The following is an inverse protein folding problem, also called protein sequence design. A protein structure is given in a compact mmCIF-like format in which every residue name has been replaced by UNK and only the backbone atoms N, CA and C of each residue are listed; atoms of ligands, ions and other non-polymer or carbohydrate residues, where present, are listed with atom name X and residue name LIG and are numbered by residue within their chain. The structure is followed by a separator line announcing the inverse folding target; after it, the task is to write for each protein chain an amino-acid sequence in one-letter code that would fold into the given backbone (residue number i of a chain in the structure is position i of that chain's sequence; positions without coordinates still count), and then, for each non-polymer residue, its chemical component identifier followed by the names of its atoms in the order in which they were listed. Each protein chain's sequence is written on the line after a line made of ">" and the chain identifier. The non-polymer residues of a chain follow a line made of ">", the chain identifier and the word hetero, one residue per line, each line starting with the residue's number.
data_IF_659141889174
#
_entry.id   IF_659141889174
#
_cell.length_a   1.000
_cell.length_b   1.000
_cell.length_c   1.000
_cell.angle_alpha   90.00
_cell.angle_beta   90.00
_cell.angle_gamma   90.00
#
_symmetry.space_group_name_H-M   'P 1'
#
loop_
_entity.id
_entity.type
_entity.pdbx_description
1 polymer ?
#
# COMPACT_ATOMS: atom_id res chain seq x y z
N UNK A 1 -1.23 -8.67 4.84
CA UNK A 1 -0.74 -9.28 6.83
C UNK A 1 0.07 -8.18 6.99
N UNK A 2 1.86 -8.48 6.68
CA UNK A 2 2.81 -7.65 7.30
C UNK A 2 2.27 -6.19 7.50
N UNK A 3 1.30 -5.56 6.73
CA UNK A 3 1.51 -3.98 6.76
C UNK A 3 0.63 -4.39 8.19
N UNK A 4 -0.12 -4.51 8.57
CA UNK A 4 -1.33 -4.66 9.67
C UNK A 4 -0.47 -5.64 11.03
N UNK A 5 0.45 -6.20 10.56
CA UNK A 5 0.96 -6.45 11.75
C UNK A 5 2.11 -5.46 12.39
N UNK A 6 2.59 -4.97 11.52
CA UNK A 6 3.08 -3.34 11.78
C UNK A 6 2.61 -2.10 12.35
N UNK A 7 1.31 -2.09 11.83
CA UNK A 7 0.06 -1.23 12.72
C UNK A 7 0.16 -1.54 13.98
N UNK A 8 -0.41 -3.25 14.28
CA UNK A 8 -0.65 -3.71 15.92
C UNK A 8 0.22 -4.29 16.72
N UNK A 9 1.85 -3.79 15.66
CA UNK A 9 2.87 -3.93 16.54
C UNK A 9 3.31 -5.54 16.96
N UNK A 10 2.79 -6.31 16.29
CA UNK A 10 2.62 -7.57 16.07
C UNK A 10 3.58 -8.40 15.17
N UNK A 11 4.83 -9.39 15.77
CA UNK A 11 5.71 -9.97 14.86
C UNK A 11 5.14 -10.76 14.12
N UNK A 12 5.72 -10.38 12.11
CA UNK A 12 4.85 -10.92 10.92
C UNK A 12 4.73 -12.64 11.13
N UNK A 13 5.78 -12.96 11.81
CA UNK A 13 5.88 -14.43 11.57
C UNK A 13 4.79 -15.14 12.56
N UNK A 14 4.28 -14.44 13.53
CA UNK A 14 2.97 -14.90 14.49
C UNK A 14 1.77 -15.19 14.50
N UNK A 15 1.46 -14.37 13.28
CA UNK A 15 0.15 -13.81 12.46
C UNK A 15 -0.24 -15.44 11.62
N UNK A 16 -1.16 -15.56 11.86
CA UNK A 16 -1.86 -16.26 11.16
C UNK A 16 -2.90 -16.35 10.66
N UNK A 17 -3.45 -16.45 9.28
CA UNK A 17 -4.82 -15.57 8.64
C UNK A 17 -5.22 -16.43 7.58
N UNK A 18 -6.65 -16.22 7.56
CA UNK A 18 -7.02 -16.71 6.29
C UNK A 18 -8.01 -15.54 5.32
N UNK A 19 -7.96 -15.21 4.25
CA UNK A 19 -8.59 -14.33 3.57
C UNK A 19 -8.91 -15.05 2.28
N UNK A 20 -10.35 -14.46 1.82
CA UNK A 20 -10.89 -15.08 0.81
C UNK A 20 -11.51 -13.77 0.00
N UNK A 21 -11.74 -14.03 -1.72
CA UNK A 21 -12.38 -13.11 -2.04
C UNK A 21 -11.80 -13.67 -3.77
N UNK A 22 -12.27 -12.41 -4.08
CA UNK A 22 -11.54 -12.38 -5.98
C UNK A 22 -10.32 -11.46 -5.62
N UNK A 23 -9.37 -11.74 -7.12
CA UNK A 23 -8.56 -10.51 -7.52
C UNK A 23 -8.88 -8.89 -6.91
N UNK A 24 -7.58 -8.49 -5.94
CA UNK A 24 -7.26 -6.98 -5.96
C UNK A 24 -9.18 -6.78 -4.83
N UNK A 25 -9.47 -7.62 -4.48
CA UNK A 25 -10.95 -7.78 -3.65
C UNK A 25 -10.86 -8.03 -2.73
N UNK A 26 -10.13 -9.47 -2.22
CA UNK A 26 -10.18 -10.04 -1.40
C UNK A 26 -9.88 -9.19 0.36
N UNK A 27 -10.51 -10.04 1.54
CA UNK A 27 -11.00 -9.82 3.02
C UNK A 27 -10.23 -10.87 4.34
N UNK A 28 -9.70 -10.31 5.09
CA UNK A 28 -9.52 -11.11 6.23
C UNK A 28 -10.12 -11.17 6.97
N UNK A 29 -10.54 -13.25 6.42
CA UNK A 29 -11.88 -13.27 7.07
C UNK A 29 -11.66 -13.64 8.60
N UNK A 30 -9.94 -14.02 8.92
CA UNK A 30 -9.49 -14.53 10.06
C UNK A 30 -8.01 -13.88 10.02
N UNK A 31 -7.59 -13.27 11.36
CA UNK A 31 -6.48 -13.11 11.73
C UNK A 31 -6.63 -12.83 13.15
N UNK A 32 -5.50 -13.42 13.24
CA UNK A 32 -5.06 -14.39 14.47
C UNK A 32 -3.59 -14.56 14.89
N UNK A 33 -3.21 -14.64 16.24
CA UNK A 33 -2.05 -14.95 16.81
C UNK A 33 -2.44 -15.97 17.90
N UNK A 34 -1.36 -17.15 18.43
CA UNK A 34 -1.36 -18.28 19.01
C UNK A 34 -3.19 -18.69 19.24
N UNK A 35 -4.30 -18.30 18.03
CA UNK A 35 -5.30 -18.71 18.02
C UNK A 35 -6.29 -17.42 18.82
N UNK A 36 -5.95 -15.90 19.29
CA UNK A 36 -6.39 -15.35 19.64
C UNK A 36 -6.78 -13.91 18.33
N UNK A 37 -7.62 -13.63 18.05
CA UNK A 37 -8.35 -12.54 17.14
C UNK A 37 -7.54 -11.40 17.84
N UNK A 38 -7.15 -10.66 16.47
CA UNK A 38 -5.86 -9.46 16.36
C UNK A 38 -7.01 -8.57 16.03
N UNK A 39 -8.66 -8.75 15.38
CA UNK A 39 -9.28 -7.74 15.22
C UNK A 39 -9.56 -6.54 16.38
N UNK A 40 -9.82 -6.74 17.26
CA UNK A 40 -9.35 -5.67 18.44
C UNK A 40 -8.26 -4.90 18.25
N UNK A 41 -7.26 -5.33 18.16
CA UNK A 41 -5.91 -4.61 17.82
C UNK A 41 -6.28 -3.64 17.10
N UNK A 42 -6.63 -4.29 15.74
CA UNK A 42 -6.74 -3.11 14.61
C UNK A 42 -7.62 -1.71 14.60
N UNK A 43 -8.83 -2.58 15.55
CA UNK A 43 -9.69 -1.13 15.82
C UNK A 43 -9.30 -0.48 16.55
N UNK A 44 -8.61 -1.12 18.25
CA UNK A 44 -7.60 0.19 18.29
C UNK A 44 -6.44 1.26 17.69
N UNK A 45 -6.00 0.74 16.63
CA UNK A 45 -5.29 1.71 15.63
C UNK A 45 -6.31 2.83 15.38
N UNK A 46 -7.60 2.40 14.40
CA UNK A 46 -8.12 3.45 14.00
C UNK A 46 -8.85 4.28 14.90
N UNK A 47 -9.49 3.77 16.24
CA UNK A 47 -9.78 4.51 17.45
C UNK A 47 -9.13 5.48 18.00
N UNK A 48 -7.64 5.21 18.17
CA UNK A 48 -6.55 6.18 18.57
C UNK A 48 -6.42 7.16 17.62
N UNK A 49 -6.55 6.60 15.78
CA UNK A 49 -6.18 7.48 14.89
C UNK A 49 -4.99 7.71 15.00
N UNK A 50 -4.25 6.49 15.14
CA UNK A 50 -2.71 6.01 14.31
C UNK A 50 -2.55 5.23 12.97
N UNK A 51 -3.84 5.22 12.35
CA UNK A 51 -3.91 5.05 10.64
C UNK A 51 -2.96 5.77 10.05
N UNK A 52 -1.76 4.65 9.35
CA UNK A 52 -0.93 5.66 8.18
C UNK A 52 -1.93 5.90 7.93
N UNK A 53 -1.11 7.20 7.27
CA UNK A 53 -1.86 8.27 6.24
C UNK A 53 -1.75 7.58 4.99
N UNK A 54 -0.97 6.81 4.50
CA UNK A 54 -1.18 6.14 3.01
C UNK A 54 -2.25 4.86 3.05
N UNK A 55 -2.85 4.62 4.26
CA UNK A 55 -3.62 3.48 4.78
C UNK A 55 -4.88 3.81 5.00
N UNK A 56 -5.69 5.06 4.77
CA UNK A 56 -6.97 5.48 5.24
C UNK A 56 -8.14 5.17 4.90
N UNK A 57 -8.22 4.76 3.50
CA UNK A 57 -9.15 4.25 2.57
C UNK A 57 -9.74 2.70 2.90
N UNK A 58 -8.55 1.73 3.44
CA UNK A 58 -8.41 0.45 4.00
C UNK A 58 -9.13 0.28 5.37
N UNK A 59 -8.51 1.64 5.97
CA UNK A 59 -9.03 1.63 7.42
C UNK A 59 -10.55 2.36 7.65
N UNK A 60 -11.03 2.96 7.00
CA UNK A 60 -12.22 3.43 6.65
C UNK A 60 -13.33 2.35 6.06
N UNK A 61 -12.99 1.29 5.29
CA UNK A 61 -13.15 0.31 5.14
C UNK A 61 -13.95 -0.98 6.03
N UNK A 62 -12.45 -0.71 6.50
CA UNK A 62 -12.52 -1.73 7.87
C UNK A 62 -13.73 -1.41 8.56
N UNK A 63 -13.89 0.35 9.41
CA UNK A 63 -14.93 0.64 10.00
C UNK A 63 -16.08 0.23 9.64
N UNK A 64 -16.32 0.16 8.01
CA UNK A 64 -17.83 0.25 7.48
C UNK A 64 -17.94 -1.45 7.70
N UNK A 65 -17.11 -2.19 7.26
CA UNK A 65 -17.65 -3.99 6.77
C UNK A 65 -17.13 -4.96 7.65
N UNK A 66 -16.19 -4.60 8.89
CA UNK A 66 -15.79 -5.30 9.71
C UNK A 66 -14.81 -5.85 9.60
N UNK A 67 -14.15 -6.21 8.20
CA UNK A 67 -13.18 -6.59 7.93
C UNK A 67 -11.92 -6.21 7.10
N UNK A 68 -10.93 -6.06 7.22
CA UNK A 68 -10.01 -5.41 6.57
C UNK A 68 -9.64 -6.09 5.15
N UNK A 69 -9.37 -5.31 4.00
CA UNK A 69 -9.36 -5.45 2.86
C UNK A 69 -7.91 -5.99 2.26
N UNK A 70 -7.31 -6.80 1.46
CA UNK A 70 -6.07 -6.94 0.96
C UNK A 70 -5.37 -5.96 0.57
N UNK A 71 -6.18 -5.20 -0.43
CA UNK A 71 -5.65 -4.43 -1.41
C UNK A 71 -5.36 -2.97 -0.59
N UNK A 72 -4.53 -2.49 -1.56
CA UNK A 72 -3.81 -0.63 -1.10
C UNK A 72 -4.87 0.04 -1.06
N UNK A 73 -4.56 1.15 -0.54
CA UNK A 73 -6.10 2.27 -0.10
C UNK A 73 -6.02 3.00 -1.46
N UNK A 74 -5.06 3.39 -2.35
CA UNK A 74 -4.62 3.70 -3.67
C UNK A 74 -5.57 3.07 -4.65
N UNK A 75 -5.07 1.65 -5.15
CA UNK A 75 -5.96 1.02 -5.97
C UNK A 75 -7.27 0.67 -5.55
N UNK A 76 -7.99 0.23 -4.21
CA UNK A 76 -9.19 0.21 -3.94
C UNK A 76 -9.90 1.53 -3.63
N UNK A 77 -9.98 2.45 -3.71
CA UNK A 77 -10.29 3.64 -4.05
C UNK A 77 -11.19 3.80 -5.38
N UNK A 78 -10.29 3.21 -6.33
CA UNK A 78 -10.68 2.97 -7.96
C UNK A 78 -12.18 1.96 -8.00
N UNK A 79 -11.84 0.83 -7.49
CA UNK A 79 -12.65 -0.32 -7.21
C UNK A 79 -14.11 0.24 -6.64
N UNK A 80 -14.51 1.40 -5.56
CA UNK A 80 -15.80 1.67 -5.36
C UNK A 80 -16.21 2.91 -5.07
N UNK A 81 -17.23 3.54 -5.47
CA UNK A 81 -17.81 4.69 -5.84
C UNK A 81 -18.15 5.76 -4.69
N UNK A 82 -16.89 5.72 -3.20
CA UNK A 82 -17.53 6.54 -2.27
C UNK A 82 -15.95 7.23 -2.41
N UNK A 83 -14.82 7.42 -2.68
CA UNK A 83 -14.00 7.90 -2.26
C UNK A 83 -13.52 8.90 -3.42
N UNK A 84 -13.54 8.41 -5.16
CA UNK A 84 -13.33 9.29 -5.87
C UNK A 84 -14.18 9.60 -6.99
N UNK A 85 -14.64 11.18 -6.56
CA UNK A 85 -16.21 11.52 -6.93
C UNK A 85 -15.54 13.03 -7.86
N UNK A 86 -16.33 13.54 -8.75
CA UNK A 86 -15.79 14.60 -9.55
C UNK A 86 -16.05 15.80 -8.54
N UNK A 87 -17.45 15.86 -7.74
CA UNK A 87 -17.75 16.98 -7.05
C UNK A 87 -17.61 17.11 -5.30
N UNK A 88 -16.63 16.52 -5.45
CA UNK A 88 -15.58 15.97 -3.74
C UNK A 88 -14.82 15.76 -3.73
N UNK A 89 -13.97 16.72 -4.31
CA UNK A 89 -12.09 16.34 -4.01
C UNK A 89 -11.77 16.49 -3.12
N UNK A 90 -12.21 16.97 -2.01
CA UNK A 90 -12.29 17.05 -0.19
C UNK A 90 -12.16 15.94 0.27
N UNK A 91 -12.92 14.40 -0.49
CA UNK A 91 -12.43 13.00 -0.31
C UNK A 91 -10.86 12.62 -0.26
N UNK A 92 -10.46 13.34 -1.68
CA UNK A 92 -9.01 12.49 -2.13
C UNK A 92 -8.06 13.46 -1.04
N UNK A 93 -8.26 14.20 -0.60
CA UNK A 93 -7.22 15.25 0.67
C UNK A 93 -7.78 14.19 1.86
N UNK A 94 -8.80 14.31 2.35
CA UNK A 94 -9.48 13.52 3.59
C UNK A 94 -8.70 12.21 3.71
N UNK A 95 -8.54 11.15 2.34
CA UNK A 95 -7.78 9.71 2.18
C UNK A 95 -6.84 10.49 1.61
N UNK A 96 -6.21 11.34 1.51
CA UNK A 96 -4.59 11.36 1.12
C UNK A 96 -4.62 10.06 -0.05
N UNK A 97 -5.49 10.06 -1.25
CA UNK A 97 -5.43 9.37 -2.41
C UNK A 97 -4.54 9.75 -3.51
N UNK A 98 -4.25 9.17 -4.10
CA UNK A 98 -2.91 9.58 -5.28
C UNK A 98 -3.42 9.06 -6.30
N UNK A 99 -3.76 10.43 -7.04
CA UNK A 99 -4.50 10.38 -8.65
C UNK A 99 -2.81 9.88 -9.18
N UNK A 100 -3.29 9.75 -10.75
CA UNK A 100 -2.78 9.53 -11.54
C UNK A 100 -1.08 8.58 -10.93
N UNK A 101 -1.66 7.63 -10.03
CA UNK A 101 0.13 7.04 -9.39
C UNK A 101 0.37 6.18 -10.66
N UNK A 102 -0.10 5.78 -11.10
CA UNK A 102 0.08 4.38 -12.54
C UNK A 102 0.72 5.46 -13.47
N UNK A 103 0.80 6.81 -13.78
CA UNK A 103 1.44 7.19 -14.68
C UNK A 103 2.59 7.51 -14.47
N UNK A 104 2.46 8.46 -12.81
CA UNK A 104 3.69 8.19 -12.02
C UNK A 104 4.80 6.80 -12.11
N UNK A 105 4.20 6.18 -11.79
CA UNK A 105 5.28 4.38 -12.05
C UNK A 105 5.44 4.09 -13.28
N UNK A 106 4.89 4.72 -14.16
CA UNK A 106 5.37 4.40 -15.50
C UNK A 106 6.90 5.31 -15.61
N UNK A 107 6.50 6.50 -14.99
CA UNK A 107 8.03 7.35 -15.67
C UNK A 107 8.83 7.46 -14.77
N UNK A 108 8.70 6.23 -13.61
CA UNK A 108 9.71 5.93 -12.63
C UNK A 108 10.04 4.75 -13.57
N UNK A 109 9.61 3.89 -13.58
CA UNK A 109 9.53 2.85 -14.46
C UNK A 109 10.94 2.76 -15.62
N UNK A 110 10.44 3.66 -16.21
CA UNK A 110 11.56 4.28 -17.67
C UNK A 110 12.57 4.34 -16.92
N UNK A 111 12.58 5.60 -16.86
CA UNK A 111 13.71 5.92 -15.82
C UNK A 111 14.86 5.11 -15.18
N UNK A 112 14.33 3.79 -14.27
CA UNK A 112 14.63 2.60 -13.55
C UNK A 112 15.75 1.89 -14.94
N UNK A 113 14.52 1.74 -16.34
CA UNK A 113 14.69 0.87 -17.13
C UNK A 113 15.61 1.44 -17.78
N UNK A 114 16.29 2.60 -17.86
CA UNK A 114 17.01 3.48 -19.11
C UNK A 114 18.51 3.27 -18.20
N UNK A 115 18.26 3.46 -17.04
CA UNK A 115 19.45 3.07 -16.15
C UNK A 115 20.28 1.72 -15.74
N UNK A 116 19.29 0.28 -15.64
CA UNK A 116 19.50 -0.64 -15.70
C UNK A 116 20.20 -1.31 -17.15
N UNK A 117 19.41 -0.71 -18.36
CA UNK A 117 20.07 -1.10 -19.51
C UNK A 117 21.77 -0.07 -19.64
N UNK A 118 21.56 1.05 -19.53
CA UNK A 118 23.08 1.74 -19.83
C UNK A 118 24.34 0.78 -18.48
N UNK A 119 23.51 0.40 -17.30
CA UNK A 119 24.32 -0.48 -16.80
C UNK A 119 24.50 -1.97 -17.24
N UNK A 120 23.99 -2.64 -17.63
CA UNK A 120 24.35 -3.72 -18.54
C UNK A 120 24.76 -4.01 -19.61
N UNK A 121 24.85 -2.54 -20.77
CA UNK A 121 25.23 -2.24 -21.51
C UNK A 121 26.63 -1.95 -21.59
N UNK A 122 26.97 -0.75 -20.47
CA UNK A 122 28.36 -0.77 -19.74
C UNK A 122 29.40 -1.44 -19.65
N UNK A 123 30.57 -1.05 -20.05
CA UNK A 123 31.94 -1.66 -19.83
C UNK A 123 32.42 -1.87 -18.86
N UNK A 124 33.29 -2.52 -17.91
CA UNK A 124 34.06 -2.01 -16.36
C UNK A 124 34.42 -0.43 -16.40
N UNK A 125 35.05 0.10 -17.43
CA UNK A 125 35.42 1.59 -17.81
C UNK A 125 33.97 2.56 -17.18
N UNK A 126 32.99 2.27 -17.78
CA UNK A 126 31.82 2.83 -17.86
C UNK A 126 30.92 2.81 -16.42
N UNK A 127 31.23 2.19 -15.66
CA UNK A 127 30.33 2.01 -14.50
C UNK A 127 30.67 3.00 -13.26
N UNK A 128 31.96 3.67 -13.17
CA UNK A 128 31.82 4.14 -11.99
C UNK A 128 31.58 5.91 -12.41
N UNK A 129 30.82 6.35 -13.78
CA UNK A 129 30.04 7.48 -14.07
C UNK A 129 28.56 7.47 -13.99
N UNK A 130 28.20 5.95 -13.80
CA UNK A 130 26.91 5.45 -14.12
C UNK A 130 26.26 5.66 -12.35
N UNK A 131 26.46 5.46 -11.67
CA UNK A 131 26.22 5.13 -9.96
C UNK A 131 26.25 6.53 -9.74
N UNK A 132 26.58 7.43 -9.76
CA UNK A 132 26.16 9.06 -9.56
C UNK A 132 25.48 9.67 -10.08
N UNK A 133 24.99 9.55 -11.51
CA UNK A 133 23.65 9.98 -12.35
C UNK A 133 22.58 9.09 -11.88
N UNK A 134 22.56 8.24 -11.28
CA UNK A 134 21.51 7.43 -11.20
C UNK A 134 20.63 8.11 -9.52
N UNK A 135 21.86 7.86 -8.68
CA UNK A 135 21.32 9.14 -7.49
C UNK A 135 20.65 10.19 -7.88
N UNK A 136 20.76 10.99 -8.42
CA UNK A 136 20.83 12.14 -8.68
C UNK A 136 19.53 12.17 -9.45
N UNK A 137 18.88 11.23 -10.03
CA UNK A 137 17.68 11.17 -10.57
C UNK A 137 16.35 10.63 -10.10
N UNK A 138 16.89 10.09 -9.36
CA UNK A 138 16.29 9.52 -8.16
C UNK A 138 15.31 10.08 -6.78
#
# INVERSE_FOLDING_TARGET
>A
AMQLARDIKVPYEDINYIAAGINHMAFYLRFEKDGQDLYPQIRQVLERGDAPDWNLVRYEMFKRLGYFVTESSEHFAEYVPWFIKRDRPDLIEQFNIPLDEYLRRCEVQITAWEFVRQRLEATAADMAGLTQRFSEAM
#
